data_IF_428340373445
#
_entry.id   IF_428340373445
#
_cell.length_a   1.000
_cell.length_b   1.000
_cell.length_c   1.000
_cell.angle_alpha   90.00
_cell.angle_beta   90.00
_cell.angle_gamma   90.00
#
_symmetry.space_group_name_H-M   'P 1'
#
loop_
_entity.id
_entity.type
_entity.pdbx_description
1 polymer ?
#
# COMPACT_ATOMS: atom_id res chain seq x y z
N UNK A 1 -3.31 27.48 15.10
CA UNK A 1 -4.48 27.83 13.83
C UNK A 1 -3.59 26.37 13.13
N UNK A 2 -2.54 26.13 12.79
CA UNK A 2 -1.86 24.88 12.08
C UNK A 2 -2.34 23.74 12.56
N UNK A 3 -2.36 23.41 13.97
CA UNK A 3 -2.63 21.98 14.56
C UNK A 3 -3.91 21.89 14.00
N UNK A 4 -4.91 22.52 13.90
CA UNK A 4 -6.26 22.64 13.28
C UNK A 4 -6.25 22.46 11.98
N UNK A 5 -5.40 23.20 10.98
CA UNK A 5 -5.50 23.53 9.70
C UNK A 5 -4.97 21.97 8.99
N UNK A 6 -4.05 21.50 9.72
CA UNK A 6 -3.30 20.17 9.23
C UNK A 6 -4.01 19.18 10.24
N UNK A 7 -4.01 18.49 11.11
CA UNK A 7 -4.61 17.82 11.99
C UNK A 7 -6.36 17.52 11.84
N UNK A 8 -6.67 18.55 12.01
CA UNK A 8 -8.87 18.34 11.67
C UNK A 8 -8.98 18.33 10.59
N UNK A 9 -8.36 19.05 9.24
CA UNK A 9 -9.19 18.66 8.26
C UNK A 9 -8.20 17.16 7.64
N UNK A 10 -7.66 16.34 7.81
CA UNK A 10 -6.95 15.39 7.75
C UNK A 10 -7.73 14.30 8.57
N UNK A 11 -7.96 14.28 9.73
CA UNK A 11 -9.13 13.31 10.42
C UNK A 11 -10.41 13.32 9.81
N UNK A 12 -10.69 14.51 9.16
CA UNK A 12 -12.35 14.49 8.77
C UNK A 12 -12.41 13.89 7.41
N UNK A 13 -11.20 13.78 6.32
CA UNK A 13 -10.82 13.30 4.96
C UNK A 13 -10.78 12.14 5.35
N UNK A 14 -10.07 11.47 6.30
CA UNK A 14 -10.18 10.31 6.44
C UNK A 14 -11.37 9.30 6.82
N UNK A 15 -11.92 9.70 7.80
CA UNK A 15 -13.86 9.43 7.90
C UNK A 15 -14.08 9.75 7.09
N UNK A 16 -14.36 10.68 5.38
CA UNK A 16 -14.86 10.30 4.85
C UNK A 16 -14.38 9.55 3.74
N UNK A 17 -13.25 9.05 3.90
CA UNK A 17 -12.65 7.65 3.24
C UNK A 17 -13.22 6.42 3.35
N UNK A 18 -12.77 6.72 5.10
CA UNK A 18 -13.54 5.08 5.52
C UNK A 18 -15.08 5.15 5.06
N UNK A 19 -16.11 6.22 5.08
CA UNK A 19 -17.30 5.99 5.05
C UNK A 19 -17.68 5.97 3.19
N UNK A 20 -16.89 6.50 2.56
CA UNK A 20 -16.73 6.49 1.01
C UNK A 20 -16.32 5.14 0.74
N UNK A 21 -15.42 4.27 1.00
CA UNK A 21 -15.25 2.88 0.66
C UNK A 21 -16.05 1.74 0.99
N UNK A 22 -16.78 2.25 2.33
CA UNK A 22 -17.74 1.34 3.33
C UNK A 22 -19.24 0.93 2.47
N UNK A 23 -19.44 2.51 1.69
CA UNK A 23 -20.47 2.52 0.69
C UNK A 23 -20.29 1.95 -0.91
N UNK A 24 -18.97 2.29 -1.00
CA UNK A 24 -18.44 1.63 -2.08
C UNK A 24 -18.37 0.06 -2.42
N UNK A 25 -18.20 -0.74 -0.93
CA UNK A 25 -18.09 -2.03 -0.86
C UNK A 25 -19.23 -2.19 -0.67
N UNK A 26 -20.63 -1.54 0.05
CA UNK A 26 -21.69 -2.40 -0.32
C UNK A 26 -22.52 -2.64 -1.55
N UNK A 27 -21.95 -1.76 -2.77
CA UNK A 27 -22.40 -1.18 -4.06
C UNK A 27 -21.39 -2.56 -4.49
N UNK A 28 -20.43 -3.30 -4.54
CA UNK A 28 -20.06 -4.54 -4.97
C UNK A 28 -21.13 -5.67 -5.40
N UNK A 29 -20.26 -6.49 -6.46
CA UNK A 29 -21.14 -7.30 -6.46
C UNK A 29 -20.75 -8.46 -5.68
N UNK A 30 -22.26 -9.22 -5.13
CA UNK A 30 -21.68 -10.28 -4.33
C UNK A 30 -20.49 -11.34 -4.71
N UNK A 31 -20.22 -11.29 -5.69
CA UNK A 31 -19.27 -12.31 -6.65
C UNK A 31 -17.45 -11.96 -5.65
N UNK A 32 -17.86 -10.36 -5.71
CA UNK A 32 -16.01 -9.77 -5.65
C UNK A 32 -16.03 -10.43 -4.03
N UNK A 33 -16.80 -10.59 -3.02
CA UNK A 33 -16.22 -10.56 -1.92
C UNK A 33 -16.16 -12.39 -1.99
N UNK A 34 -16.87 -13.22 -2.39
CA UNK A 34 -16.17 -14.69 -2.94
C UNK A 34 -14.82 -14.94 -3.31
N UNK A 35 -14.24 -14.29 -3.78
CA UNK A 35 -13.14 -14.05 -4.73
C UNK A 35 -11.70 -13.00 -3.40
N UNK A 36 -12.25 -12.57 -2.48
CA UNK A 36 -11.57 -11.89 -1.57
C UNK A 36 -11.52 -12.52 -0.28
N UNK A 37 -10.51 -12.45 0.40
CA UNK A 37 -10.30 -12.52 2.00
C UNK A 37 -10.79 -11.25 2.41
N UNK A 38 -12.06 -11.52 3.68
CA UNK A 38 -12.66 -10.59 4.47
C UNK A 38 -11.35 -9.78 5.09
N UNK A 39 -10.21 -10.63 5.68
CA UNK A 39 -9.35 -10.03 6.21
C UNK A 39 -8.21 -8.55 5.43
N UNK A 40 -8.31 -9.38 4.66
CA UNK A 40 -7.50 -8.05 3.80
C UNK A 40 -8.48 -7.24 3.15
N UNK A 41 -10.18 -7.36 3.24
CA UNK A 41 -10.51 -5.89 2.87
C UNK A 41 -11.02 -5.18 4.50
N UNK A 42 -10.83 -5.86 5.41
CA UNK A 42 -10.61 -5.32 6.48
C UNK A 42 -9.73 -4.30 6.94
N UNK A 43 -7.98 -4.91 6.36
CA UNK A 43 -6.80 -4.49 6.32
C UNK A 43 -6.90 -3.09 5.50
N UNK A 44 -7.68 -3.22 4.44
CA UNK A 44 -7.98 -2.08 3.66
C UNK A 44 -8.60 -0.72 4.18
N UNK A 45 -9.79 -1.16 4.89
CA UNK A 45 -10.34 -0.05 5.46
C UNK A 45 -9.88 -0.08 6.90
N UNK A 46 -8.73 -0.23 7.56
CA UNK A 46 -8.99 -0.01 8.59
C UNK A 46 -7.17 0.43 8.92
N UNK A 47 -6.08 -0.39 7.78
CA UNK A 47 -4.66 -0.38 8.09
C UNK A 47 -4.31 0.61 7.22
N UNK A 48 -4.65 0.57 5.92
CA UNK A 48 -4.68 0.98 4.79
C UNK A 48 -5.00 2.88 4.88
N UNK A 49 -5.88 2.84 5.12
CA UNK A 49 -6.16 3.75 5.74
C UNK A 49 -6.01 4.73 6.63
N UNK A 50 -5.38 4.32 7.98
CA UNK A 50 -4.60 4.32 8.75
C UNK A 50 -3.17 4.92 8.03
N UNK A 51 -2.57 4.28 7.48
CA UNK A 51 -1.21 4.50 6.81
C UNK A 51 -1.43 5.96 6.35
N UNK A 52 -2.66 6.01 5.19
CA UNK A 52 -2.44 7.25 4.42
C UNK A 52 -2.92 8.58 5.60
N UNK A 53 -3.49 8.22 6.60
CA UNK A 53 -3.99 9.56 7.46
C UNK A 53 -2.40 9.78 8.02
N UNK A 54 -1.19 9.05 8.68
CA UNK A 54 0.14 8.92 9.04
C UNK A 54 0.40 9.99 8.21
N UNK A 55 0.75 9.79 6.81
CA UNK A 55 1.48 9.86 6.13
C UNK A 55 0.56 11.19 5.28
N UNK A 56 -0.32 11.71 5.66
CA UNK A 56 -1.17 13.05 5.23
C UNK A 56 -0.91 14.07 6.67
N UNK A 57 -1.28 13.72 7.42
CA UNK A 57 -0.87 14.66 8.88
C UNK A 57 0.67 14.78 9.49
N UNK A 58 1.44 13.49 9.12
CA UNK A 58 2.70 13.57 9.79
C UNK A 58 4.03 13.70 8.42
N UNK A 59 3.51 12.90 7.64
CA UNK A 59 4.72 13.03 6.26
C UNK A 59 4.41 13.96 5.62
N UNK A 60 3.63 14.54 4.41
CA UNK A 60 3.33 15.66 4.12
C UNK A 60 3.62 16.68 4.42
N UNK A 61 2.81 17.54 5.50
CA UNK A 61 3.27 18.82 6.82
C UNK A 61 4.29 19.18 6.70
N UNK A 62 5.59 17.87 7.34
CA UNK A 62 6.90 17.97 7.26
C UNK A 62 7.70 17.93 6.01
N UNK A 63 7.62 17.47 5.04
CA UNK A 63 8.61 17.59 3.71
C UNK A 63 7.99 19.03 3.19
N UNK A 64 6.99 19.47 2.74
CA UNK A 64 6.64 20.83 2.25
C UNK A 64 6.92 21.92 3.14
N UNK A 65 6.78 21.71 4.35
CA UNK A 65 7.42 22.94 5.92
C UNK A 65 8.85 22.90 5.19
N UNK A 66 9.89 21.66 5.31
CA UNK A 66 11.02 21.78 4.75
C UNK A 66 11.38 22.29 3.70
N UNK A 67 11.09 21.47 2.76
CA UNK A 67 11.53 21.74 1.40
C UNK A 67 11.11 23.93 1.32
N UNK A 68 10.16 24.20 1.44
CA UNK A 68 9.54 25.46 1.23
C UNK A 68 10.81 26.42 2.50
N UNK A 69 11.04 26.08 3.54
CA UNK A 69 11.92 26.57 4.26
C UNK A 69 13.29 26.63 4.29
N UNK A 70 13.84 25.28 3.36
CA UNK A 70 14.87 25.24 2.86
C UNK A 70 15.41 25.87 1.34
N UNK A 71 14.20 26.27 0.49
CA UNK A 71 14.28 27.19 -0.38
C UNK A 71 13.95 28.74 -0.14
N UNK A 72 13.38 28.75 0.77
CA UNK A 72 13.70 30.46 0.99
C UNK A 72 15.08 31.01 1.59
N UNK A 73 15.73 29.83 2.40
CA UNK A 73 17.09 29.95 3.04
C UNK A 73 18.00 30.31 1.89
N UNK A 74 17.82 28.99 0.89
CA UNK A 74 18.95 28.56 0.09
C UNK A 74 19.10 30.25 -1.05
N UNK A 75 17.60 30.46 -1.08
CA UNK A 75 17.44 31.98 -2.02
C UNK A 75 18.05 33.19 -1.22
N UNK A 76 17.95 33.01 0.09
CA UNK A 76 18.94 34.05 0.91
C UNK A 76 20.17 34.18 1.20
N UNK A 77 20.79 32.83 0.93
CA UNK A 77 21.73 32.52 0.95
C UNK A 77 22.80 32.89 -0.40
N UNK A 78 22.04 32.51 -1.37
CA UNK A 78 22.41 32.74 -2.89
C UNK A 78 22.90 34.59 -2.92
N UNK A 79 22.30 35.21 -1.98
CA UNK A 79 21.98 36.36 -1.94
C UNK A 79 23.30 36.85 -1.42
N UNK A 80 23.56 36.58 -0.28
CA UNK A 80 24.99 36.87 0.39
C UNK A 80 26.16 36.13 -0.53
N UNK A 81 26.57 35.35 -0.69
CA UNK A 81 27.43 34.52 -1.87
C UNK A 81 26.83 33.22 -2.34
N UNK A 82 27.04 33.31 -3.57
CA UNK A 82 26.81 32.45 -4.20
C UNK A 82 27.59 30.97 -4.41
N UNK A 83 28.72 31.51 -3.99
CA UNK A 83 29.78 30.31 -4.13
C UNK A 83 29.76 29.43 -3.27
N UNK A 84 29.68 30.70 -1.95
CA UNK A 84 29.39 29.57 -0.99
C UNK A 84 28.32 28.78 -0.63
N UNK A 85 27.22 28.75 -0.99
CA UNK A 85 25.74 28.73 -1.40
C UNK A 85 26.07 27.46 -2.26
N UNK A 86 26.62 27.26 -3.41
CA UNK A 86 27.20 26.12 -4.31
C UNK A 86 27.82 25.24 -3.39
N UNK A 87 29.02 25.52 -2.50
CA UNK A 87 29.75 24.41 -1.81
C UNK A 87 29.23 23.71 -0.92
N UNK A 88 28.06 24.78 -0.20
CA UNK A 88 26.79 24.46 0.83
C UNK A 88 25.56 23.29 0.23
N UNK A 89 25.05 23.44 -0.74
CA UNK A 89 23.87 22.85 -1.10
C UNK A 89 23.88 21.70 -2.24
N UNK A 90 25.40 21.54 -2.62
CA UNK A 90 25.75 20.48 -3.99
C UNK A 90 25.33 19.07 -3.43
N UNK A 91 25.97 18.74 -2.10
CA UNK A 91 25.42 17.21 -1.60
C UNK A 91 23.46 17.01 -1.56
N UNK A 92 23.29 18.20 -1.64
CA UNK A 92 21.66 17.79 -1.70
C UNK A 92 21.06 16.97 -2.75
N UNK A 93 21.56 17.66 -3.96
CA UNK A 93 20.93 17.16 -5.22
C UNK A 93 21.40 14.95 -5.36
N UNK A 94 22.46 15.24 -5.22
CA UNK A 94 23.46 13.98 -5.37
C UNK A 94 23.06 13.00 -4.81
N UNK A 95 22.95 13.57 -3.33
CA UNK A 95 22.18 12.99 -2.23
C UNK A 95 20.92 11.76 -2.39
N UNK A 96 20.14 12.83 -3.27
CA UNK A 96 18.22 12.63 -3.55
C UNK A 96 18.89 11.59 -4.79
N UNK A 97 20.12 12.39 -5.86
CA UNK A 97 20.47 11.82 -6.88
C UNK A 97 20.71 9.89 -6.48
N UNK A 98 21.43 9.90 -5.52
CA UNK A 98 21.67 8.33 -5.09
C UNK A 98 20.84 7.58 -4.27
N UNK A 99 19.71 8.16 -3.69
CA UNK A 99 18.84 7.57 -3.21
C UNK A 99 17.75 6.97 -4.00
N UNK A 100 17.15 7.85 -4.91
CA UNK A 100 15.89 7.41 -6.21
C UNK A 100 16.88 6.89 -7.12
N UNK A 101 17.95 6.24 -7.42
CA UNK A 101 18.88 5.64 -8.26
C UNK A 101 18.41 4.12 -8.23
N UNK A 102 18.58 3.58 -6.96
CA UNK A 102 18.51 2.33 -7.10
C UNK A 102 16.89 1.55 -6.30
N UNK A 103 16.15 2.36 -7.19
CA UNK A 103 14.63 2.07 -6.83
C UNK A 103 14.86 0.46 -6.91
N UNK A 104 14.74 -0.18 -8.21
CA UNK A 104 14.20 -1.47 -8.40
C UNK A 104 15.02 -2.13 -7.73
N UNK A 105 15.96 -1.86 -6.79
CA UNK A 105 17.12 -2.66 -5.90
C UNK A 105 16.29 -2.98 -4.56
N UNK A 106 15.81 -1.41 -4.55
CA UNK A 106 15.07 -1.73 -3.03
C UNK A 106 13.71 -2.12 -3.06
N UNK A 107 13.23 -1.78 -4.05
CA UNK A 107 11.79 -2.53 -4.86
C UNK A 107 12.08 -4.22 -4.24
N UNK A 108 12.65 -4.88 -5.07
CA UNK A 108 13.25 -6.25 -5.33
C UNK A 108 13.15 -6.52 -3.97
N UNK A 109 14.43 -5.98 -2.96
CA UNK A 109 14.77 -6.40 -1.39
C UNK A 109 13.56 -6.77 -0.65
N UNK A 110 12.84 -5.65 -0.82
CA UNK A 110 11.25 -5.43 -0.37
C UNK A 110 10.11 -6.79 -0.72
N UNK A 111 10.36 -7.03 -1.99
CA UNK A 111 9.19 -7.72 -1.89
C UNK A 111 9.76 -9.17 -1.82
N UNK A 112 11.38 -9.75 -1.85
CA UNK A 112 11.69 -10.44 -1.03
C UNK A 112 11.27 -10.70 0.20
N UNK A 113 11.94 -9.20 0.71
CA UNK A 113 11.54 -9.67 2.32
C UNK A 113 10.03 -9.73 2.52
N UNK A 114 8.64 -9.14 1.98
CA UNK A 114 7.50 -9.33 2.40
C UNK A 114 7.03 -10.70 1.72
N UNK A 115 8.06 -11.41 0.91
CA UNK A 115 7.75 -12.65 0.01
C UNK A 115 7.80 -13.96 1.48
N UNK A 116 9.16 -13.42 2.05
CA UNK A 116 9.53 -14.24 3.13
C UNK A 116 9.02 -14.12 4.61
N UNK A 117 8.35 -13.29 4.55
CA UNK A 117 7.05 -12.52 6.15
C UNK A 117 5.85 -13.67 5.78
N UNK A 118 5.55 -13.51 4.87
CA UNK A 118 4.27 -14.44 4.11
C UNK A 118 4.49 -15.76 4.96
N UNK A 119 5.68 -16.59 4.10
CA UNK A 119 5.96 -17.83 4.54
C UNK A 119 6.49 -18.11 6.03
N UNK A 120 6.31 -17.16 6.73
CA UNK A 120 6.29 -17.36 8.07
C UNK A 120 5.37 -17.19 8.83
N UNK A 121 4.38 -16.32 8.18
CA UNK A 121 2.86 -16.43 8.90
C UNK A 121 2.44 -17.73 8.54
N UNK A 122 2.19 -18.03 6.48
CA UNK A 122 1.79 -19.19 6.66
C UNK A 122 1.88 -20.34 7.65
N UNK A 123 2.89 -20.97 7.97
CA UNK A 123 3.61 -21.76 8.53
C UNK A 123 3.72 -21.74 10.41
N UNK A 124 3.14 -20.46 10.75
CA UNK A 124 2.23 -20.32 11.97
C UNK A 124 0.76 -20.15 11.96
N UNK A 125 0.39 -19.93 10.93
CA UNK A 125 -1.31 -20.66 10.91
C UNK A 125 -1.19 -21.65 10.75
N UNK A 126 -1.09 -22.51 9.90
CA UNK A 126 -0.26 -23.77 9.60
C UNK A 126 -0.09 -24.43 10.63
N UNK A 127 0.89 -23.96 11.47
CA UNK A 127 1.07 -24.59 13.10
C UNK A 127 -0.43 -24.95 14.36
N UNK A 128 -1.27 -23.25 13.81
CA UNK A 128 -2.04 -23.19 15.64
C UNK A 128 -3.52 -24.08 14.62
N UNK A 129 -3.67 -23.94 13.28
CA UNK A 129 -4.89 -24.95 12.94
C UNK A 129 -4.57 -26.16 13.22
N UNK A 130 -2.92 -27.06 12.75
CA UNK A 130 -2.86 -28.33 13.22
C UNK A 130 -2.38 -28.81 14.11
N UNK A 131 -2.28 -28.00 15.10
CA UNK A 131 -1.78 -28.15 16.64
C UNK A 131 -2.09 -29.39 17.51
N UNK A 132 -3.10 -29.71 17.25
CA UNK A 132 -3.62 -30.90 17.85
C UNK A 132 -2.98 -32.65 17.51
N UNK A 133 -3.01 -32.40 15.80
CA UNK A 133 -2.69 -33.58 14.94
C UNK A 133 -0.84 -33.66 15.37
N UNK A 134 -0.43 -32.34 15.31
CA UNK A 134 1.24 -32.33 15.70
C UNK A 134 1.66 -32.94 16.84
N UNK A 135 0.69 -32.72 17.99
CA UNK A 135 1.06 -33.04 19.20
C UNK A 135 0.44 -35.07 19.21
N UNK A 136 -0.51 -35.08 18.80
CA UNK A 136 -1.20 -36.57 18.66
C UNK A 136 -0.23 -37.50 18.39
N UNK A 137 0.52 -36.65 17.01
CA UNK A 137 1.69 -37.44 16.19
C UNK A 137 3.17 -36.95 16.58
N UNK A 138 3.20 -36.72 17.70
CA UNK A 138 4.19 -36.32 18.28
C UNK A 138 5.50 -36.20 17.42
N UNK A 139 4.72 -35.06 16.85
CA UNK A 139 6.10 -34.26 15.10
C UNK A 139 6.42 -32.98 15.56
N UNK A 140 6.26 -32.42 16.86
CA UNK A 140 6.44 -31.14 17.42
C UNK A 140 8.21 -30.61 16.83
N UNK A 141 8.98 -31.12 17.64
CA UNK A 141 10.29 -31.28 17.29
C UNK A 141 10.62 -31.19 15.75
N UNK A 142 10.39 -31.88 14.65
CA UNK A 142 10.12 -31.87 13.22
C UNK A 142 9.36 -30.90 12.52
N UNK A 143 8.23 -30.19 13.00
CA UNK A 143 7.47 -29.12 12.77
C UNK A 143 7.86 -27.79 13.29
N UNK A 144 8.73 -27.77 14.55
CA UNK A 144 9.40 -26.57 14.89
C UNK A 144 10.89 -26.40 14.04
N UNK A 145 11.20 -27.57 13.48
CA UNK A 145 12.01 -27.47 12.79
C UNK A 145 12.27 -26.96 11.30
N UNK A 146 11.49 -26.93 10.91
CA UNK A 146 10.67 -26.28 9.69
C UNK A 146 10.26 -25.15 9.57
N UNK A 147 9.50 -24.62 10.95
CA UNK A 147 9.34 -23.41 11.17
C UNK A 147 10.41 -22.21 11.55
N UNK A 148 11.38 -23.00 12.21
CA UNK A 148 13.07 -22.31 12.34
C UNK A 148 13.17 -21.82 11.10
N UNK A 149 13.37 -22.45 10.89
CA UNK A 149 14.37 -22.89 8.85
C UNK A 149 13.57 -21.25 7.77
N UNK A 150 12.08 -21.63 8.11
CA UNK A 150 11.79 -20.05 7.50
C UNK A 150 11.59 -19.48 8.30
N UNK A 151 11.67 -19.09 9.62
CA UNK A 151 12.09 -17.49 10.11
C UNK A 151 13.34 -16.98 9.57
N UNK A 152 14.76 -18.27 10.07
CA UNK A 152 15.98 -17.68 9.69
C UNK A 152 16.14 -17.40 8.58
N UNK A 153 15.36 -17.63 7.55
CA UNK A 153 15.26 -17.37 5.82
C UNK A 153 14.88 -16.22 5.59
N UNK A 154 13.74 -15.71 6.37
CA UNK A 154 13.22 -14.32 6.47
C UNK A 154 14.51 -13.30 7.02
N UNK A 155 14.63 -13.80 8.34
CA UNK A 155 16.08 -13.28 8.95
C UNK A 155 16.97 -12.52 8.31
N UNK A 156 17.29 -13.59 7.35
CA UNK A 156 18.78 -13.34 6.16
C UNK A 156 18.61 -12.59 5.15
N UNK A 157 16.92 -12.86 4.65
CA UNK A 157 16.90 -11.41 3.18
C UNK A 157 16.31 -10.56 4.11
N UNK A 158 15.96 -9.94 5.14
CA UNK A 158 15.57 -9.02 5.65
C UNK A 158 16.90 -8.48 5.94
N UNK A 159 17.96 -8.60 6.63
CA UNK A 159 19.42 -8.21 6.77
C UNK A 159 19.80 -7.80 5.41
N UNK A 160 20.17 -8.64 4.57
CA UNK A 160 20.15 -8.09 3.34
C UNK A 160 19.53 -6.97 2.74
N UNK A 161 18.37 -7.36 2.15
CA UNK A 161 17.58 -6.14 2.10
C UNK A 161 17.95 -5.14 3.16
N UNK A 162 18.03 -4.83 4.25
CA UNK A 162 18.21 -3.48 4.91
C UNK A 162 19.73 -2.80 5.15
N UNK A 163 20.31 -4.15 4.95
CA UNK A 163 21.92 -3.20 4.21
C UNK A 163 21.80 -2.68 3.00
N UNK A 164 21.27 -3.43 1.89
CA UNK A 164 21.39 -3.15 0.73
C UNK A 164 20.62 -1.55 0.59
N UNK A 165 19.68 -1.35 1.61
CA UNK A 165 19.23 0.12 1.59
C UNK A 165 19.65 1.20 2.15
N UNK A 166 19.89 0.38 3.79
CA UNK A 166 20.60 1.22 4.71
C UNK A 166 22.35 2.11 4.28
N UNK A 167 22.86 1.20 2.67
CA UNK A 167 23.95 1.72 2.67
C UNK A 167 23.66 3.02 1.86
N UNK A 168 22.74 2.85 0.86
CA UNK A 168 22.33 4.38 -0.07
C UNK A 168 22.09 5.48 0.99
N UNK A 169 20.75 4.81 2.10
CA UNK A 169 20.80 5.87 3.09
C UNK A 169 21.94 6.38 3.57
N UNK A 170 23.10 6.10 4.15
CA UNK A 170 23.37 6.52 4.89
C UNK A 170 25.12 7.23 4.04
N UNK A 171 24.84 6.37 2.77
CA UNK A 171 26.13 7.13 1.67
C UNK A 171 25.24 8.57 1.32
N UNK A 172 23.68 8.89 1.42
CA UNK A 172 23.38 9.34 0.82
C UNK A 172 23.67 11.04 2.25
N UNK A 173 23.62 10.90 3.53
CA UNK A 173 23.76 11.54 4.83
C UNK A 173 25.50 11.59 4.48
N UNK A 174 26.68 11.19 4.44
CA UNK A 174 27.44 10.98 4.17
C UNK A 174 27.50 12.33 3.23
N UNK A 175 27.24 11.95 1.81
CA UNK A 175 27.34 13.02 0.90
C UNK A 175 27.12 14.28 1.45
N UNK A 176 25.89 14.89 1.88
CA UNK A 176 25.41 15.81 2.57
C UNK A 176 26.37 16.22 3.20
N UNK A 177 26.77 16.12 4.59
CA UNK A 177 27.74 15.97 5.60
C UNK A 177 29.08 16.60 5.03
N UNK A 178 29.84 15.93 3.75
CA UNK A 178 30.86 16.63 3.01
C UNK A 178 30.60 18.20 2.28
N UNK A 179 29.58 18.66 2.15
CA UNK A 179 28.65 20.22 1.78
C UNK A 179 29.57 20.69 3.11
N UNK A 180 29.22 20.37 4.49
CA UNK A 180 29.88 21.25 5.07
C UNK A 180 31.23 21.14 4.98
N UNK A 181 32.11 20.08 4.86
CA UNK A 181 33.25 20.14 4.70
C UNK A 181 34.21 21.38 3.37
N UNK A 182 33.07 20.41 1.90
CA UNK A 182 33.38 21.98 1.13
C UNK A 182 33.25 22.99 1.03
N UNK A 183 32.33 24.01 2.31
CA UNK A 183 32.01 24.92 2.65
C UNK A 183 32.68 25.48 3.34
N UNK A 184 33.41 24.85 4.50
CA UNK A 184 35.06 25.55 5.40
C UNK A 184 35.93 25.80 4.09
N UNK A 185 36.34 24.57 3.32
CA UNK A 185 37.33 24.80 1.86
C UNK A 185 37.26 25.76 1.39
N UNK A 186 35.98 26.68 0.74
CA UNK A 186 35.33 27.24 0.02
C UNK A 186 35.76 28.46 0.58
N UNK A 187 35.23 28.56 1.89
CA UNK A 187 35.00 29.48 2.85
C UNK A 187 36.38 30.18 3.03
N UNK A 188 37.67 29.10 3.83
CA UNK A 188 38.68 29.71 3.87
C UNK A 188 39.66 30.16 2.96
N UNK A 189 39.52 29.13 1.99
CA UNK A 189 40.22 29.84 0.16
C UNK A 189 39.58 31.61 -0.01
N UNK A 190 38.03 31.82 0.57
CA UNK A 190 37.79 33.12 -0.03
C UNK A 190 38.10 34.27 1.26
N UNK A 191 38.11 34.17 1.95
CA UNK A 191 38.68 34.50 3.65
C UNK A 191 39.87 34.87 3.13
N UNK A 192 40.88 33.54 2.85
CA UNK A 192 42.37 34.48 2.52
C UNK A 192 42.55 35.28 1.34
N UNK A 193 42.05 34.89 0.12
CA UNK A 193 41.52 36.03 -1.14
C UNK A 193 41.04 37.46 -0.37
N UNK A 194 40.79 37.89 0.77
CA UNK A 194 40.02 39.02 1.39
C UNK A 194 38.84 39.38 0.76
N UNK A 195 37.72 37.91 0.21
CA UNK A 195 36.80 38.24 -0.81
C UNK A 195 35.78 38.38 0.13
N UNK A 196 35.41 37.89 1.49
CA UNK A 196 34.61 37.48 2.46
C UNK A 196 35.45 37.97 3.58
N UNK A 197 34.22 38.01 4.78
CA UNK A 197 34.84 37.92 6.25
C UNK A 197 34.28 36.89 6.79
N UNK A 198 35.27 36.36 8.04
CA UNK A 198 34.62 35.02 9.04
C UNK A 198 33.42 35.01 9.54
N UNK A 199 32.96 36.03 9.56
CA UNK A 199 31.20 36.12 10.19
C UNK A 199 30.45 35.46 8.90
N UNK A 200 30.70 35.93 7.95
CA UNK A 200 29.58 35.10 7.12
C UNK A 200 29.90 33.88 6.32
N UNK A 201 31.54 33.34 6.84
CA UNK A 201 31.52 31.76 6.57
C UNK A 201 30.54 30.82 7.96
N UNK A 202 30.99 32.16 8.91
CA UNK A 202 30.50 31.63 10.06
C UNK A 202 28.85 31.49 10.41
N UNK A 203 27.87 32.93 9.82
CA UNK A 203 27.02 32.68 9.50
C UNK A 203 26.26 31.25 8.60
N UNK A 204 27.14 30.62 7.15
CA UNK A 204 26.80 29.67 6.42
C UNK A 204 26.94 28.65 7.30
N UNK A 205 28.10 28.55 8.08
CA UNK A 205 28.46 27.27 8.86
C UNK A 205 27.13 26.95 10.27
N UNK A 206 26.12 28.07 10.32
CA UNK A 206 25.15 27.83 11.50
C UNK A 206 24.20 27.51 10.61
N UNK A 207 23.75 28.12 9.23
CA UNK A 207 22.73 27.59 8.35
C UNK A 207 22.51 26.14 8.21
N UNK A 208 23.62 25.95 7.66
CA UNK A 208 24.19 24.55 6.82
C UNK A 208 23.55 23.65 8.37
N UNK A 209 23.46 23.18 9.31
CA UNK A 209 23.38 22.29 10.33
C UNK A 209 21.70 22.43 10.60
N UNK A 210 20.83 23.52 9.82
CA UNK A 210 19.39 23.52 9.96
C UNK A 210 19.27 23.49 8.83
N UNK A 211 19.61 23.49 7.52
CA UNK A 211 19.45 23.03 6.79
C UNK A 211 19.36 21.38 6.30
N UNK A 212 20.41 21.01 6.57
CA UNK A 212 20.34 19.14 6.35
C UNK A 212 19.78 18.45 7.43
N UNK A 213 19.67 18.78 8.74
CA UNK A 213 18.28 17.91 9.23
C UNK A 213 16.94 17.77 8.73
N UNK A 214 16.69 18.78 7.86
CA UNK A 214 14.95 17.86 7.24
C UNK A 214 15.53 17.21 6.32
N UNK A 215 16.36 17.45 5.66
CA UNK A 215 16.66 16.19 4.58
C UNK A 215 17.65 15.08 5.31
N UNK A 216 18.08 14.71 5.86
CA UNK A 216 18.43 13.70 6.70
C UNK A 216 16.68 12.48 6.99
N UNK A 217 16.09 13.67 7.35
CA UNK A 217 14.95 13.04 8.37
C UNK A 217 13.70 12.44 6.77
N UNK A 218 13.51 13.77 5.80
CA UNK A 218 13.13 13.24 4.25
C UNK A 218 13.64 12.38 3.71
N UNK A 219 14.96 11.80 4.21
CA UNK A 219 15.13 10.51 3.55
C UNK A 219 14.67 9.27 3.80
N UNK A 220 13.96 9.61 5.67
CA UNK A 220 13.33 8.51 6.33
C UNK A 220 12.27 8.40 5.94
N UNK A 221 11.30 9.04 5.84
CA UNK A 221 10.51 9.66 5.27
C UNK A 221 9.48 9.08 3.95
N UNK A 222 10.52 9.34 2.79
CA UNK A 222 10.29 8.43 1.44
C UNK A 222 9.89 7.80 1.52
N UNK A 223 10.59 6.48 2.70
CA UNK A 223 10.32 5.43 2.28
C UNK A 223 9.15 4.95 2.75
N UNK A 224 8.23 5.86 3.61
CA UNK A 224 6.79 5.50 4.32
C UNK A 224 5.91 6.15 3.04
N UNK A 225 6.24 7.10 2.19
CA UNK A 225 5.29 7.56 1.32
C UNK A 225 5.49 6.32 0.21
N UNK A 226 6.38 5.31 0.17
CA UNK A 226 6.12 4.25 -1.29
C UNK A 226 5.49 3.28 -0.34
N UNK A 227 5.38 2.70 0.88
CA UNK A 227 4.66 1.94 1.71
C UNK A 227 2.97 2.34 1.30
N UNK A 228 2.66 3.46 1.27
CA UNK A 228 1.49 4.23 1.59
C UNK A 228 0.97 4.55 -0.08
N UNK A 229 1.76 4.46 -0.97
CA UNK A 229 1.16 4.28 -2.46
C UNK A 229 0.79 3.02 -2.50
N UNK A 230 1.40 2.06 -2.20
CA UNK A 230 0.63 0.27 -2.26
C UNK A 230 -0.64 0.31 -1.35
N UNK A 231 -0.98 1.12 -0.37
CA UNK A 231 -2.18 1.22 0.47
C UNK A 231 -3.10 2.05 -0.66
N UNK A 232 -2.59 3.15 -0.89
CA UNK A 232 -3.39 3.65 -1.84
C UNK A 232 -3.86 2.99 -3.24
N UNK A 233 -3.03 2.21 -3.79
CA UNK A 233 -3.46 1.35 -4.95
C UNK A 233 -4.20 0.18 -4.84
N UNK A 234 -4.64 -0.40 -3.20
CA UNK A 234 -5.09 -1.02 -2.72
C UNK A 234 -7.05 -0.60 -2.65
N UNK A 235 -7.07 0.84 -2.40
CA UNK A 235 -8.10 1.67 -2.28
C UNK A 235 -8.78 1.67 -3.35
N UNK A 236 -7.62 2.50 -4.28
CA UNK A 236 -8.03 2.95 -5.76
C UNK A 236 -8.55 1.37 -6.47
N UNK A 237 -8.59 0.45 -5.83
CA UNK A 237 -8.42 -1.50 -6.78
C UNK A 237 -10.48 -0.92 -6.35
N UNK A 238 -10.61 -0.81 -5.42
CA UNK A 238 -12.19 -1.01 -4.92
C UNK A 238 -12.96 -0.44 -5.27
N UNK A 239 -12.36 1.27 -5.31
CA UNK A 239 -13.14 2.12 -6.15
C UNK A 239 -13.23 1.88 -7.95
N UNK A 240 -12.40 0.91 -8.11
CA UNK A 240 -12.53 0.91 -10.10
C UNK A 240 -13.00 -0.29 -10.23
N UNK A 241 -13.27 -1.40 -8.89
CA UNK A 241 -14.38 -2.56 -9.41
C UNK A 241 -15.49 -1.70 -9.67
N UNK A 242 -16.21 -2.45 -10.44
CA UNK A 242 -17.62 -1.78 -11.38
C UNK A 242 -18.57 -2.24 -9.89
N UNK A 243 -19.34 -0.80 -9.57
CA UNK A 243 -20.91 -1.39 -8.90
C UNK A 243 -21.41 -2.94 -9.70
N UNK A 244 -22.57 -3.21 -9.01
CA UNK A 244 -23.72 -4.29 -9.31
C UNK A 244 -24.34 -3.62 -9.85
N UNK A 245 -24.75 -3.38 -11.30
CA UNK A 245 -25.58 -3.22 -11.69
C UNK A 245 -27.39 -3.35 -11.21
N UNK A 246 -28.16 -2.74 -11.03
CA UNK A 246 -29.14 -2.63 -10.44
C UNK A 246 -30.38 -1.72 -11.04
N UNK A 247 -31.81 -2.07 -10.98
CA UNK A 247 -32.57 -0.74 -10.73
C UNK A 247 -33.18 -1.01 -9.32
N UNK A 248 -33.01 0.20 -8.48
CA UNK A 248 -33.67 0.08 -7.11
C UNK A 248 -35.16 0.05 -6.87
N UNK A 249 -35.85 -0.05 -8.13
CA UNK A 249 -37.43 -0.30 -8.18
C UNK A 249 -37.48 -1.61 -8.58
N UNK A 250 -37.55 -2.81 -8.02
CA UNK A 250 -38.18 -4.03 -8.46
C UNK A 250 -40.08 -4.28 -8.50
N UNK A 251 -40.42 -4.33 -9.49
CA UNK A 251 -41.95 -4.87 -9.61
C UNK A 251 -42.23 -5.62 -10.11
N UNK A 252 -42.25 -6.92 -9.49
CA UNK A 252 -42.24 -8.29 -10.44
C UNK A 252 -43.86 -8.76 -11.04
N UNK A 253 -43.88 -8.80 -11.92
CA UNK A 253 -45.63 -9.77 -12.33
C UNK A 253 -46.15 -10.93 -11.69
N UNK A 254 -45.40 -11.67 -11.11
CA UNK A 254 -44.94 -13.20 -10.76
C UNK A 254 -43.87 -13.05 -9.48
N UNK A 255 -43.59 -14.26 -9.58
CA UNK A 255 -42.79 -14.87 -8.78
C UNK A 255 -41.85 -16.16 -9.28
N UNK A 256 -42.38 -16.58 -10.59
CA UNK A 256 -41.47 -17.55 -11.57
C UNK A 256 -40.20 -17.37 -11.51
N UNK A 257 -39.23 -18.15 -11.40
CA UNK A 257 -37.85 -18.00 -11.87
C UNK A 257 -37.67 -19.07 -13.31
N UNK A 258 -37.14 -18.39 -13.74
CA UNK A 258 -36.87 -18.68 -15.72
C UNK A 258 -35.26 -18.33 -15.49
N UNK A 259 -34.97 -19.95 -15.85
CA UNK A 259 -33.15 -19.52 -16.74
C UNK A 259 -33.60 -19.91 -17.87
N UNK A 260 -33.07 -19.36 -18.57
CA UNK A 260 -33.01 -19.05 -19.68
C UNK A 260 -31.16 -18.92 -21.01
N UNK A 261 -30.87 -20.16 -21.54
CA UNK A 261 -29.76 -20.94 -21.90
C UNK A 261 -28.47 -20.06 -20.91
N UNK A 262 -28.44 -20.27 -19.54
CA UNK A 262 -27.99 -20.03 -18.75
C UNK A 262 -26.07 -20.93 -18.90
N UNK A 263 -25.51 -19.83 -19.22
CA UNK A 263 -23.87 -20.25 -18.95
C UNK A 263 -23.16 -19.62 -17.86
N UNK A 264 -22.83 -20.20 -17.00
CA UNK A 264 -21.74 -19.66 -15.96
C UNK A 264 -20.39 -20.09 -15.50
N UNK A 265 -18.98 -19.50 -15.76
CA UNK A 265 -17.97 -19.96 -14.92
C UNK A 265 -17.45 -19.51 -14.03
N UNK A 266 -16.72 -19.39 -13.24
CA UNK A 266 -16.40 -18.67 -12.05
C UNK A 266 -14.79 -17.88 -12.18
N UNK A 267 -14.04 -18.72 -13.24
CA UNK A 267 -13.09 -18.06 -13.50
C UNK A 267 -13.11 -18.97 -15.09
N UNK A 268 -12.30 -19.41 -15.61
CA UNK A 268 -11.58 -20.17 -17.41
C UNK A 268 -12.56 -21.07 -17.12
N UNK A 269 -12.98 -21.69 -16.29
CA UNK A 269 -13.69 -23.09 -16.15
C UNK A 269 -15.41 -23.44 -16.24
N UNK A 270 -16.03 -23.35 -17.24
CA UNK A 270 -17.42 -23.57 -17.19
C UNK A 270 -18.09 -24.54 -16.44
N UNK A 271 -19.08 -23.83 -15.52
CA UNK A 271 -19.65 -24.57 -14.60
C UNK A 271 -21.08 -24.87 -15.09
N UNK A 272 -21.85 -24.04 -15.77
CA UNK A 272 -22.81 -24.43 -16.13
C UNK A 272 -22.94 -23.88 -17.63
N UNK A 273 -23.49 -24.85 -18.62
CA UNK A 273 -23.80 -24.85 -20.11
C UNK A 273 -25.06 -24.61 -20.58
N UNK A 274 -25.78 -23.93 -21.07
CA UNK A 274 -26.75 -23.50 -21.57
C UNK A 274 -27.97 -24.34 -20.94
N UNK A 275 -28.02 -23.93 -19.65
CA UNK A 275 -28.95 -24.60 -18.70
C UNK A 275 -30.29 -23.96 -18.61
N UNK A 276 -31.27 -24.42 -19.21
CA UNK A 276 -33.25 -23.49 -19.40
C UNK A 276 -33.61 -24.88 -18.47
N UNK A 277 -34.46 -23.95 -17.37
CA UNK A 277 -35.55 -24.62 -17.20
C UNK A 277 -36.41 -23.39 -16.39
N UNK A 278 -37.89 -23.77 -15.75
CA UNK A 278 -38.90 -22.65 -14.78
C UNK A 278 -38.73 -23.18 -14.07
N UNK A 279 -38.79 -22.73 -12.81
CA UNK A 279 -39.23 -23.04 -11.59
C UNK A 279 -40.53 -21.96 -11.43
N UNK A 280 -41.81 -22.86 -10.82
CA UNK A 280 -42.64 -22.10 -10.89
C UNK A 280 -43.01 -21.39 -9.55
N UNK A 281 -43.99 -20.19 -9.16
CA UNK A 281 -44.82 -19.76 -8.10
C UNK A 281 -45.49 -21.01 -7.22
N UNK A 282 -45.27 -21.13 -6.17
CA UNK A 282 -46.27 -21.89 -5.46
C UNK A 282 -45.92 -23.54 -5.42
N UNK A 283 -45.13 -23.94 -6.16
CA UNK A 283 -44.34 -25.04 -6.53
C UNK A 283 -42.76 -25.28 -6.08
N UNK A 284 -43.10 -26.66 -5.76
CA UNK A 284 -41.11 -27.71 -5.79
C UNK A 284 -40.38 -27.82 -6.44
N UNK A 285 -39.44 -27.14 -6.93
CA UNK A 285 -38.57 -27.23 -7.59
C UNK A 285 -37.61 -27.87 -7.70
N UNK A 286 -36.74 -29.43 -7.70
CA UNK A 286 -35.66 -30.03 -6.98
C UNK A 286 -34.30 -30.14 -8.67
N UNK A 287 -33.44 -29.49 -8.00
CA UNK A 287 -32.17 -29.69 -8.54
C UNK A 287 -31.11 -31.14 -8.40
N UNK A 288 -31.38 -31.45 -9.15
CA UNK A 288 -31.15 -33.21 -8.62
C UNK A 288 -29.69 -33.57 -9.71
N UNK A 289 -28.47 -34.13 -9.56
CA UNK A 289 -27.62 -34.40 -10.44
C UNK A 289 -26.32 -34.70 -8.87
N UNK A 290 -25.24 -35.35 -9.41
CA UNK A 290 -24.22 -35.76 -9.07
C UNK A 290 -23.23 -34.72 -8.23
N UNK A 291 -22.34 -34.72 -7.13
CA UNK A 291 -21.71 -33.83 -6.89
C UNK A 291 -20.65 -33.02 -7.66
N UNK A 292 -20.16 -31.73 -7.76
CA UNK A 292 -19.95 -31.05 -8.96
C UNK A 292 -21.13 -30.55 -10.38
N UNK A 293 -21.71 -31.18 -10.31
CA UNK A 293 -23.20 -30.69 -11.45
C UNK A 293 -23.34 -29.08 -11.32
N UNK A 294 -23.01 -28.50 -10.55
CA UNK A 294 -23.50 -26.82 -10.50
C UNK A 294 -24.88 -26.27 -10.01
N UNK A 295 -25.23 -27.36 -8.63
CA UNK A 295 -26.59 -27.48 -8.38
C UNK A 295 -26.77 -26.03 -7.72
N UNK A 296 -25.77 -26.04 -6.73
CA UNK A 296 -25.29 -24.82 -5.88
C UNK A 296 -25.57 -23.39 -6.63
N UNK A 297 -24.79 -23.87 -7.82
CA UNK A 297 -24.55 -22.73 -8.33
C UNK A 297 -25.73 -22.05 -9.17
N UNK A 298 -26.93 -22.92 -9.42
CA UNK A 298 -28.31 -22.73 -10.46
C UNK A 298 -28.59 -21.52 -9.07
N UNK A 299 -28.67 -22.36 -7.38
CA UNK A 299 -29.40 -21.38 -6.81
C UNK A 299 -28.69 -19.76 -6.32
N UNK A 300 -27.25 -19.78 -6.64
CA UNK A 300 -26.74 -18.55 -6.20
C UNK A 300 -26.77 -17.69 -7.14
N UNK A 301 -27.13 -17.94 -8.60
CA UNK A 301 -27.17 -17.28 -9.40
C UNK A 301 -28.38 -16.77 -9.53
N UNK A 302 -29.54 -17.58 -9.50
CA UNK A 302 -31.35 -17.61 -8.96
C UNK A 302 -30.95 -16.32 -7.74
N UNK A 303 -30.34 -16.06 -6.54
CA UNK A 303 -30.26 -15.03 -5.88
C UNK A 303 -29.72 -14.04 -6.22
N UNK A 304 -28.84 -13.93 -7.33
CA UNK A 304 -28.05 -12.90 -8.11
C UNK A 304 -26.75 -12.53 -7.24
N UNK A 305 -26.19 -13.68 -6.74
CA UNK A 305 -24.87 -13.38 -6.03
C UNK A 305 -23.76 -13.57 -6.75
N UNK A 306 -23.92 -13.68 -8.05
CA UNK A 306 -23.28 -13.97 -9.12
C UNK A 306 -24.17 -13.36 -10.63
N UNK A 307 -23.47 -12.31 -11.18
CA UNK A 307 -24.06 -12.49 -12.53
C UNK A 307 -24.05 -13.22 -13.64
N UNK A 308 -24.56 -14.17 -14.71
CA UNK A 308 -24.69 -14.74 -15.53
C UNK A 308 -23.52 -14.47 -16.64
N UNK A 309 -23.01 -15.47 -16.83
CA UNK A 309 -21.50 -15.15 -18.50
C UNK A 309 -22.25 -14.75 -19.58
N UNK A 310 -23.21 -15.85 -19.93
CA UNK A 310 -24.31 -15.83 -21.10
C UNK A 310 -25.61 -16.25 -20.69
N UNK A 311 -26.72 -16.05 -21.31
CA UNK A 311 -28.59 -16.03 -21.16
C UNK A 311 -28.48 -15.05 -20.19
N UNK A 312 -29.94 -15.56 -19.59
CA UNK A 312 -30.73 -14.63 -18.93
C UNK A 312 -31.24 -15.38 -17.30
N UNK A 313 -31.78 -14.58 -16.64
CA UNK A 313 -32.43 -15.09 -15.53
C UNK A 313 -33.16 -14.49 -15.00
N UNK A 314 -34.65 -14.59 -14.79
CA UNK A 314 -35.83 -13.87 -15.00
C UNK A 314 -36.46 -14.19 -13.48
N UNK A 315 -37.06 -13.17 -12.92
CA UNK A 315 -38.01 -13.34 -12.42
C UNK A 315 -39.02 -12.38 -11.55
N UNK A 316 -40.09 -13.13 -11.84
CA UNK A 316 -41.50 -12.91 -12.15
C UNK A 316 -41.93 -11.59 -13.65
N UNK A 317 -40.82 -12.34 -15.06
CA UNK A 317 -40.84 -11.77 -16.08
C UNK A 317 -40.45 -11.00 -16.45
#
# INVERSE_FOLDING_TARGET
>A
QQYYATYGLVYNEVKSTRLSLAERLRKLPLGYFGKRDLADLTETLMGDVNRMEHVWSHVLGYLYGAYISTAIIAVCLLVYDWRLTIACLWGVPVAFGLLFGPRKISARASERTKQAAVRVSDGIQEALENVREIRATNQEVRYLAGLNQKIDDHEKVTIQGELGTGIFVNAASVIMRLGVATTILAGASLILSGQIDFMLLFLFLLVITRIYAPFDQSLALIAEMFVSQVSADRMNEIYDTPAAEGSESFKPKGHDIVFDHVGFAYDKKDVLQDVSFTAREGEITALVGPSGSGKSTCARLAARLWDVTRGSIQVGG
#
